data_IF_448321218505
#
_entry.id   IF_448321218505
#
_cell.length_a   1.000
_cell.length_b   1.000
_cell.length_c   1.000
_cell.angle_alpha   90.00
_cell.angle_beta   90.00
_cell.angle_gamma   90.00
#
_symmetry.space_group_name_H-M   'P 1'
#
loop_
_entity.id
_entity.type
_entity.pdbx_description
1 polymer ?
#
# COMPACT_ATOMS: atom_id res chain seq x y z
N UNK A 1 -2.21 -13.20 15.02
CA UNK A 1 -1.15 -12.93 15.49
C UNK A 1 -0.91 -11.32 15.67
N UNK A 2 -0.40 -11.08 16.39
CA UNK A 2 0.57 -9.20 16.16
C UNK A 2 1.28 -9.13 16.45
N UNK A 3 1.86 -7.76 16.88
CA UNK A 3 3.27 -6.90 16.66
C UNK A 3 4.19 -7.81 17.98
N UNK A 4 2.93 -7.94 18.70
CA UNK A 4 4.03 -8.78 20.22
C UNK A 4 4.04 -10.23 20.06
N UNK A 5 3.71 -10.81 19.47
CA UNK A 5 3.59 -12.46 19.77
C UNK A 5 3.90 -12.91 18.23
N UNK A 6 3.98 -11.87 16.86
CA UNK A 6 5.07 -12.28 15.75
C UNK A 6 5.87 -13.26 16.16
N UNK A 7 5.12 -14.86 15.18
CA UNK A 7 6.63 -15.40 14.73
C UNK A 7 6.68 -16.19 13.24
N UNK A 8 8.00 -16.03 12.78
CA UNK A 8 7.81 -16.09 11.39
C UNK A 8 7.86 -17.11 10.90
N UNK A 9 7.97 -18.42 11.82
CA UNK A 9 7.39 -19.68 11.26
C UNK A 9 6.33 -20.11 10.99
N UNK A 10 5.24 -19.44 12.01
CA UNK A 10 3.82 -19.35 12.37
C UNK A 10 2.87 -18.78 11.39
N UNK A 11 3.80 -17.75 10.93
CA UNK A 11 3.26 -16.76 9.70
C UNK A 11 3.54 -16.90 8.69
N UNK A 12 4.39 -18.05 7.87
CA UNK A 12 4.61 -18.51 7.05
C UNK A 12 3.56 -20.15 7.25
N UNK A 13 3.67 -20.67 7.79
CA UNK A 13 2.86 -21.97 8.09
C UNK A 13 1.40 -21.76 8.51
N UNK A 14 1.06 -20.44 8.40
CA UNK A 14 -1.03 -20.92 8.34
C UNK A 14 -1.32 -19.82 7.36
N UNK A 15 -2.75 -19.83 7.47
CA UNK A 15 -3.80 -18.71 6.56
C UNK A 15 -3.27 -17.36 6.83
N UNK A 16 -3.34 -16.76 5.60
CA UNK A 16 -3.27 -14.82 6.28
C UNK A 16 -4.65 -14.44 5.57
N UNK A 17 -4.86 -13.05 5.49
CA UNK A 17 -6.22 -12.59 5.22
C UNK A 17 -6.41 -12.76 3.75
N UNK A 18 -5.53 -12.90 2.68
CA UNK A 18 -5.57 -13.57 1.17
C UNK A 18 -6.06 -14.48 1.11
N UNK A 19 -5.66 -15.68 1.82
CA UNK A 19 -6.19 -17.03 2.15
C UNK A 19 -7.41 -17.40 2.43
N UNK A 20 -8.07 -16.23 3.43
CA UNK A 20 -9.19 -16.02 4.44
C UNK A 20 -10.21 -15.31 2.95
N UNK A 21 -9.84 -14.56 2.68
CA UNK A 21 -10.52 -13.95 1.50
C UNK A 21 -10.87 -14.66 -0.01
N UNK A 22 -9.93 -15.32 -0.42
CA UNK A 22 -9.61 -16.45 -1.57
C UNK A 22 -10.78 -17.17 -1.37
N UNK A 23 -11.07 -17.89 0.27
CA UNK A 23 -12.07 -18.87 0.65
C UNK A 23 -13.67 -18.68 0.67
N UNK A 24 -13.82 -17.39 0.90
CA UNK A 24 -14.62 -16.37 0.93
C UNK A 24 -15.66 -16.41 -0.45
N UNK A 25 -14.72 -16.15 -1.65
CA UNK A 25 -14.74 -16.42 -2.97
C UNK A 25 -14.69 -14.81 -3.66
N UNK A 26 -13.99 -14.45 -2.91
CA UNK A 26 -13.36 -12.96 -3.52
C UNK A 26 -12.73 -13.03 -4.81
N UNK A 27 -12.58 -12.65 -5.24
CA UNK A 27 -11.52 -12.46 -6.60
C UNK A 27 -10.04 -11.51 -6.12
N UNK A 28 -9.19 -12.12 -6.21
CA UNK A 28 -7.62 -11.67 -5.78
C UNK A 28 -6.61 -11.40 -6.88
N UNK A 29 -5.44 -10.66 -6.55
CA UNK A 29 -4.67 -10.08 -7.85
C UNK A 29 -3.83 -9.98 -6.55
N UNK A 30 -2.19 -9.93 -6.90
CA UNK A 30 -1.31 -9.45 -6.60
C UNK A 30 -0.66 -9.11 -7.75
N UNK A 31 -0.60 -7.47 -7.43
CA UNK A 31 0.56 -6.98 -8.43
C UNK A 31 1.93 -6.97 -8.07
N UNK A 32 3.09 -6.97 -8.80
CA UNK A 32 4.67 -7.07 -7.37
C UNK A 32 5.31 -5.91 -8.34
N UNK A 33 6.20 -5.13 -7.95
CA UNK A 33 7.15 -3.80 -8.34
C UNK A 33 8.43 -3.69 -6.54
N UNK A 34 8.43 -4.67 -6.14
CA UNK A 34 9.08 -4.34 -4.70
C UNK A 34 10.01 -4.89 -4.70
N UNK A 35 10.28 -6.21 -5.60
CA UNK A 35 11.17 -7.04 -5.70
C UNK A 35 10.81 -8.41 -4.57
N UNK A 36 9.47 -8.38 -4.13
CA UNK A 36 8.80 -9.81 -3.76
C UNK A 36 7.75 -9.20 -2.73
N UNK A 37 6.66 -10.10 -3.36
CA UNK A 37 5.69 -10.43 -1.68
C UNK A 37 5.78 -11.15 -0.72
N UNK A 38 7.12 -11.72 -0.43
CA UNK A 38 7.60 -12.13 1.08
C UNK A 38 6.60 -13.09 1.43
N UNK A 39 6.19 -14.09 0.39
CA UNK A 39 5.52 -15.61 0.40
C UNK A 39 3.89 -14.97 0.76
N UNK A 40 3.53 -13.89 1.25
CA UNK A 40 2.06 -13.58 1.55
C UNK A 40 1.11 -13.83 0.26
N UNK A 41 1.28 -13.78 -0.57
CA UNK A 41 0.39 -14.24 -1.88
C UNK A 41 0.45 -15.19 -2.39
N UNK A 42 1.08 -16.18 -1.73
CA UNK A 42 1.62 -17.68 -2.31
C UNK A 42 0.32 -18.56 -2.68
N UNK A 43 -0.90 -18.09 -2.48
CA UNK A 43 -1.70 -18.69 -2.75
C UNK A 43 -2.61 -18.20 -3.84
N UNK A 44 -2.45 -16.99 -4.29
CA UNK A 44 -3.58 -16.54 -5.01
C UNK A 44 -2.76 -15.67 -6.56
N UNK A 45 -3.27 -15.62 -7.33
CA UNK A 45 -2.76 -15.00 -8.66
C UNK A 45 -1.82 -13.64 -8.19
N UNK A 46 -0.48 -13.95 -8.90
CA UNK A 46 0.47 -13.17 -9.03
C UNK A 46 0.85 -12.95 -10.09
N UNK A 47 1.20 -11.13 -10.07
CA UNK A 47 1.75 -11.22 -11.58
C UNK A 47 3.00 -10.03 -11.23
N UNK A 48 4.41 -10.26 -10.96
CA UNK A 48 5.39 -9.61 -11.37
C UNK A 48 5.45 -8.37 -12.55
N UNK A 49 5.97 -7.53 -12.09
CA UNK A 49 5.99 -6.50 -13.44
C UNK A 49 7.50 -6.75 -14.30
N UNK A 50 7.17 -6.87 -15.35
CA UNK A 50 8.51 -7.16 -16.20
C UNK A 50 9.61 -6.10 -16.00
N UNK A 51 10.62 -5.94 -16.47
CA UNK A 51 11.38 -4.55 -16.16
C UNK A 51 11.95 -4.77 -17.57
N UNK A 52 12.36 -5.61 -18.66
CA UNK A 52 12.38 -5.96 -19.79
C UNK A 52 11.57 -5.21 -20.54
N UNK A 53 11.44 -4.26 -21.58
CA UNK A 53 10.18 -3.95 -22.36
C UNK A 53 9.64 -2.44 -22.48
N UNK A 54 9.73 -1.96 -21.53
CA UNK A 54 9.10 -0.32 -20.86
C UNK A 54 10.26 0.88 -21.25
N UNK A 55 10.73 0.72 -22.17
CA UNK A 55 11.22 2.13 -22.22
C UNK A 55 10.65 3.53 -21.97
N UNK A 56 11.27 4.37 -20.86
CA UNK A 56 11.32 5.33 -20.17
C UNK A 56 10.55 5.33 -19.17
N UNK A 57 10.00 3.81 -18.60
CA UNK A 57 9.55 3.44 -17.22
C UNK A 57 9.99 2.67 -16.59
N UNK A 58 10.86 1.48 -17.07
CA UNK A 58 11.94 0.42 -16.38
C UNK A 58 13.33 0.67 -17.26
N UNK A 59 14.57 0.80 -16.08
CA UNK A 59 15.65 0.57 -16.99
C UNK A 59 16.41 -0.61 -16.72
N UNK A 60 15.45 -1.88 -16.46
CA UNK A 60 16.34 -3.26 -16.72
C UNK A 60 16.46 -3.62 -15.09
N UNK A 61 16.88 -2.59 -14.39
CA UNK A 61 16.85 -3.05 -12.87
C UNK A 61 15.46 -2.44 -11.62
N UNK A 62 14.71 -1.10 -12.29
CA UNK A 62 13.66 -0.89 -11.71
C UNK A 62 12.77 -0.45 -12.47
N UNK A 63 11.90 -0.26 -12.32
CA UNK A 63 10.31 0.41 -12.86
C UNK A 63 9.98 1.38 -12.14
N UNK A 64 9.26 2.49 -12.73
CA UNK A 64 8.49 3.06 -11.49
C UNK A 64 6.88 2.89 -11.48
N UNK A 65 6.40 3.13 -10.57
CA UNK A 65 5.21 2.58 -9.98
C UNK A 65 3.95 2.73 -10.62
N UNK A 66 4.29 4.00 -11.91
CA UNK A 66 2.97 4.14 -12.61
C UNK A 66 2.67 2.87 -13.69
N UNK A 67 3.69 2.08 -14.03
CA UNK A 67 3.77 0.62 -15.00
C UNK A 67 2.47 -0.35 -14.17
N UNK A 68 2.23 -0.14 -12.51
CA UNK A 68 1.72 -0.89 -12.18
C UNK A 68 0.30 -1.07 -12.10
N UNK A 69 -0.44 0.57 -13.44
CA UNK A 69 -1.55 0.46 -13.55
C UNK A 69 -1.49 0.13 -15.13
N UNK A 70 -0.66 -0.28 -15.83
CA UNK A 70 -0.80 -1.07 -17.15
C UNK A 70 -1.77 -2.13 -16.92
N UNK A 71 -2.60 -2.64 -17.88
CA UNK A 71 -3.89 -3.78 -18.20
C UNK A 71 -4.47 -3.98 -17.21
N UNK A 72 -5.29 -3.10 -16.24
CA UNK A 72 -5.67 -3.21 -15.10
C UNK A 72 -7.16 -3.10 -15.28
N UNK A 73 -7.75 -2.31 -16.38
CA UNK A 73 -8.74 -2.57 -16.98
C UNK A 73 -9.13 -4.58 -17.46
N UNK A 74 -8.45 -4.80 -18.43
CA UNK A 74 -8.37 -5.98 -18.44
C UNK A 74 -8.59 -7.13 -17.30
N UNK A 75 -7.09 -7.04 -16.11
CA UNK A 75 -7.19 -7.40 -15.01
C UNK A 75 -8.50 -7.40 -14.34
N UNK A 76 -9.16 -6.40 -14.45
CA UNK A 76 -10.98 -6.29 -13.46
C UNK A 76 -11.68 -7.02 -14.32
N UNK A 77 -11.73 -7.11 -15.53
CA UNK A 77 -12.65 -7.16 -16.49
C UNK A 77 -12.68 -8.96 -16.29
N UNK A 78 -11.68 -9.78 -16.30
CA UNK A 78 -11.20 -11.32 -15.77
C UNK A 78 -11.69 -11.70 -14.90
N UNK A 79 -11.89 -10.39 -13.46
CA UNK A 79 -12.29 -11.24 -12.16
C UNK A 79 -13.97 -11.20 -12.13
N UNK A 80 -14.36 -12.45 -11.26
CA UNK A 80 -15.60 -12.23 -11.12
C UNK A 80 -16.19 -11.85 -10.03
N UNK A 81 -17.75 -11.62 -9.29
CA UNK A 81 -18.00 -11.00 -8.23
C UNK A 81 -16.97 -9.85 -7.47
N UNK A 82 -17.16 -9.72 -6.09
CA UNK A 82 -16.38 -8.94 -5.14
C UNK A 82 -14.97 -9.39 -5.43
N UNK A 83 -14.06 -8.33 -6.03
CA UNK A 83 -12.64 -8.51 -5.89
C UNK A 83 -11.68 -7.60 -5.67
N UNK A 84 -10.47 -7.69 -5.12
CA UNK A 84 -9.53 -7.21 -4.15
C UNK A 84 -7.85 -7.31 -5.05
N UNK A 85 -7.53 -6.49 -5.54
CA UNK A 85 -6.26 -5.63 -6.21
C UNK A 85 -5.44 -5.20 -5.04
N UNK A 86 -4.15 -6.19 -5.28
CA UNK A 86 -2.98 -5.37 -4.53
C UNK A 86 -2.19 -5.31 -5.23
N UNK A 87 -1.44 -4.12 -4.83
CA UNK A 87 -0.65 -3.48 -5.63
C UNK A 87 0.43 -3.13 -4.68
N UNK A 88 1.54 -3.85 -4.71
CA UNK A 88 3.17 -3.97 -4.26
C UNK A 88 3.73 -2.63 -4.69
N UNK A 89 3.89 -1.36 -4.16
CA UNK A 89 4.88 -0.50 -4.75
C UNK A 89 6.30 -0.65 -4.24
N UNK A 90 7.32 0.18 -5.21
CA UNK A 90 8.30 -0.08 -4.74
C UNK A 90 8.63 1.74 -3.86
N UNK A 91 7.76 2.39 -4.56
CA UNK A 91 7.40 3.50 -3.41
C UNK A 91 8.64 4.34 -3.19
N UNK A 92 8.95 4.62 -2.16
CA UNK A 92 10.13 5.31 -1.20
C UNK A 92 11.70 4.85 -1.02
N UNK A 93 11.64 2.94 -2.10
CA UNK A 93 12.34 2.61 -1.37
C UNK A 93 14.24 3.24 -1.62
N UNK A 94 15.20 3.13 -0.56
CA UNK A 94 16.60 3.85 -1.12
C UNK A 94 17.31 2.34 -0.81
N UNK A 95 18.63 2.68 -1.27
CA UNK A 95 19.23 4.76 -1.16
C UNK A 95 19.13 5.11 -2.69
N UNK A 96 18.42 4.55 -3.43
CA UNK A 96 18.80 4.59 -4.67
C UNK A 96 16.74 5.56 -5.13
N UNK A 97 16.86 6.85 -4.18
CA UNK A 97 15.48 7.27 -4.26
C UNK A 97 15.46 8.14 -5.64
N UNK A 98 16.34 8.76 -6.32
CA UNK A 98 16.52 9.23 -7.28
C UNK A 98 15.97 8.80 -8.52
N UNK A 99 15.96 7.54 -8.27
CA UNK A 99 14.83 6.18 -9.57
C UNK A 99 14.05 5.78 -8.88
N UNK A 100 13.21 6.53 -8.38
CA UNK A 100 11.93 6.55 -7.89
C UNK A 100 10.80 7.35 -8.47
N UNK A 101 11.53 8.19 -9.38
CA UNK A 101 10.70 9.25 -10.13
C UNK A 101 11.48 9.72 -11.18
N UNK A 102 10.29 9.82 -11.96
CA UNK A 102 10.97 10.73 -13.73
C UNK A 102 12.18 11.97 -13.38
N UNK A 103 12.97 11.83 -13.77
CA UNK A 103 13.66 12.88 -13.93
C UNK A 103 12.92 14.86 -13.85
N UNK A 104 11.95 14.80 -14.88
CA UNK A 104 11.50 15.73 -15.06
C UNK A 104 10.45 15.75 -14.86
N UNK A 105 10.06 15.06 -13.74
CA UNK A 105 8.97 15.25 -12.40
C UNK A 105 9.72 15.63 -10.99
N UNK A 106 10.97 15.81 -10.75
CA UNK A 106 11.71 16.62 -10.01
C UNK A 106 11.45 18.09 -9.50
N UNK A 107 11.00 18.25 -8.44
CA UNK A 107 10.63 19.75 -8.42
C UNK A 107 11.35 19.88 -7.28
N UNK A 108 11.89 19.16 -6.02
CA UNK A 108 13.15 19.94 -5.35
C UNK A 108 13.92 19.78 -5.87
N UNK A 109 14.55 20.46 -5.25
CA UNK A 109 16.14 20.80 -6.31
C UNK A 109 17.51 21.76 -4.73
N UNK A 110 18.16 21.27 -5.00
CA UNK A 110 19.68 20.26 -5.67
C UNK A 110 18.74 18.61 -5.28
N UNK A 111 18.91 17.49 -5.96
CA UNK A 111 18.93 15.89 -5.65
C UNK A 111 20.40 15.59 -5.53
N UNK A 112 19.71 14.14 -4.89
CA UNK A 112 21.09 13.49 -4.75
C UNK A 112 20.63 12.04 -5.60
N UNK A 113 21.33 12.26 -6.65
CA UNK A 113 21.16 11.43 -7.70
C UNK A 113 22.28 10.27 -7.70
N UNK A 114 22.72 9.33 -6.59
CA UNK A 114 23.52 8.71 -6.13
C UNK A 114 22.69 7.47 -4.84
N UNK A 115 23.42 6.20 -5.11
CA UNK A 115 23.14 5.02 -4.10
C UNK A 115 23.70 5.54 -2.73
N UNK A 116 25.28 6.25 -2.88
CA UNK A 116 26.24 6.40 -1.69
C UNK A 116 25.23 7.90 -1.17
N UNK A 117 24.09 7.25 -0.59
CA UNK A 117 23.65 8.90 -0.49
C UNK A 117 24.03 9.44 1.05
N UNK A 118 25.28 8.85 2.01
CA UNK A 118 26.09 9.73 3.01
C UNK A 118 26.80 10.55 2.73
N UNK A 119 27.14 10.58 0.75
CA UNK A 119 28.01 11.43 0.51
C UNK A 119 27.15 13.25 -0.51
N UNK A 120 25.70 13.04 0.24
CA UNK A 120 24.88 13.93 -0.31
C UNK A 120 24.57 14.76 0.76
N UNK A 121 24.56 16.18 1.09
CA UNK A 121 23.54 16.79 2.29
C UNK A 121 22.10 16.34 2.39
N UNK A 122 21.78 16.51 3.50
CA UNK A 122 20.68 16.06 4.06
C UNK A 122 19.26 16.59 3.06
N UNK A 123 19.56 18.35 3.18
CA UNK A 123 18.78 18.85 2.40
C UNK A 123 18.68 18.07 1.02
N UNK A 124 19.50 17.67 0.31
CA UNK A 124 19.81 17.07 -0.89
C UNK A 124 18.85 15.41 -0.95
N UNK A 125 19.03 14.73 0.20
CA UNK A 125 18.68 13.84 0.65
C UNK A 125 16.71 13.75 0.90
N UNK A 126 16.49 14.42 1.50
CA UNK A 126 15.33 15.08 1.73
C UNK A 126 14.50 15.44 0.63
N UNK A 127 14.83 16.75 -0.47
CA UNK A 127 14.55 16.74 -1.87
C UNK A 127 14.15 15.75 -2.25
N UNK A 128 15.59 14.56 -2.51
CA UNK A 128 15.04 13.71 -3.14
C UNK A 128 13.75 12.61 -2.76
N UNK A 129 13.63 12.33 -1.38
CA UNK A 129 12.87 11.74 -0.93
C UNK A 129 11.43 11.97 -0.91
N UNK A 130 11.47 13.55 -0.93
CA UNK A 130 9.82 13.93 -1.49
C UNK A 130 9.43 14.41 -2.50
N UNK A 131 10.71 14.07 -3.83
CA UNK A 131 10.49 13.65 -5.41
C UNK A 131 9.37 12.55 -4.87
N UNK A 132 10.24 11.38 -4.70
CA UNK A 132 9.66 10.05 -4.57
C UNK A 132 8.28 10.12 -3.89
N UNK A 133 7.81 10.85 -2.91
CA UNK A 133 6.69 10.75 -1.74
C UNK A 133 5.69 11.55 -3.43
N UNK A 134 5.61 12.95 -3.73
CA UNK A 134 5.79 13.55 -4.87
C UNK A 134 4.94 12.10 -6.27
N UNK A 135 6.04 11.71 -6.42
CA UNK A 135 5.51 10.63 -7.70
C UNK A 135 4.55 9.69 -7.17
N UNK A 136 4.69 9.34 -5.62
CA UNK A 136 3.68 8.12 -5.65
C UNK A 136 2.62 9.09 -5.26
N UNK A 137 2.35 9.96 -5.10
CA UNK A 137 0.75 10.77 -4.67
C UNK A 137 0.30 10.90 -6.63
N UNK A 138 1.11 11.03 -7.60
CA UNK A 138 0.83 11.16 -8.68
C UNK A 138 -0.16 9.66 -9.30
N UNK A 139 0.84 8.71 -8.96
CA UNK A 139 0.58 7.84 -9.07
C UNK A 139 -0.82 6.94 -8.75
N UNK A 140 -1.12 7.40 -7.18
CA UNK A 140 -1.92 7.34 -6.76
C UNK A 140 -3.11 8.07 -7.24
N UNK A 141 -3.23 9.34 -7.56
CA UNK A 141 -4.14 9.89 -8.29
C UNK A 141 -4.50 9.77 -9.33
N UNK A 142 -3.54 9.02 -10.69
CA UNK A 142 -4.15 8.16 -11.69
C UNK A 142 -4.79 7.22 -11.37
N UNK A 143 -4.62 6.18 -10.23
CA UNK A 143 -5.26 4.74 -9.94
C UNK A 143 -7.00 5.41 -9.10
N UNK A 144 -6.97 6.55 -8.33
CA UNK A 144 -7.72 7.02 -8.02
C UNK A 144 -8.66 7.43 -9.38
N UNK A 145 -8.34 8.12 -10.37
CA UNK A 145 -8.98 8.57 -11.47
C UNK A 145 -9.63 7.30 -12.48
N UNK A 146 -8.67 6.15 -12.03
CA UNK A 146 -9.03 4.90 -12.71
C UNK A 146 -10.54 4.31 -11.79
N UNK A 147 -10.17 4.23 -10.55
CA UNK A 147 -11.26 3.58 -9.61
C UNK A 147 -12.98 4.61 -9.91
N UNK A 148 -12.46 5.98 -10.12
CA UNK A 148 -13.59 6.70 -10.28
C UNK A 148 -14.37 6.58 -11.72
N UNK A 149 -13.40 6.30 -13.11
CA UNK A 149 -14.13 6.00 -14.11
C UNK A 149 -14.70 4.64 -13.80
N UNK A 150 -14.62 3.99 -12.64
CA UNK A 150 -15.09 2.27 -12.77
C UNK A 150 -16.50 2.47 -12.06
N UNK A 151 -16.80 3.93 -11.03
CA UNK A 151 -17.78 3.77 -10.71
C UNK A 151 -19.41 3.27 -11.15
N UNK A 152 -19.72 3.46 -12.25
CA UNK A 152 -21.25 3.22 -12.88
C UNK A 152 -21.47 1.84 -13.04
N UNK A 153 -19.83 0.61 -12.68
CA UNK A 153 -20.28 -0.71 -12.83
C UNK A 153 -19.94 -1.34 -11.35
N UNK A 154 -19.03 -0.48 -10.61
CA UNK A 154 -18.62 -1.29 -9.75
C UNK A 154 -18.13 0.09 -8.16
N UNK A 155 -18.70 -0.53 -7.24
CA UNK A 155 -18.59 0.22 -5.70
C UNK A 155 -16.93 -0.17 -5.29
N UNK A 156 -16.11 1.39 -5.93
CA UNK A 156 -14.81 1.15 -5.71
C UNK A 156 -14.33 1.89 -4.66
N UNK A 157 -12.80 1.38 -3.90
CA UNK A 157 -12.17 1.83 -2.59
C UNK A 157 -10.93 1.56 -2.82
N UNK A 158 -10.18 2.55 -2.54
CA UNK A 158 -8.37 2.37 -2.17
C UNK A 158 -8.25 2.28 -0.51
N UNK A 159 -7.52 1.36 -0.46
CA UNK A 159 -7.19 1.39 0.99
C UNK A 159 -5.19 1.33 0.28
N UNK A 160 -4.81 2.59 1.13
CA UNK A 160 -3.14 2.95 0.88
C UNK A 160 -2.91 3.00 2.23
N UNK A 161 -1.36 2.14 2.84
CA UNK A 161 -0.76 1.95 3.83
C UNK A 161 0.80 1.55 3.62
N UNK A 162 2.14 2.28 3.87
CA UNK A 162 3.23 1.98 3.57
C UNK A 162 3.54 1.08 4.44
N UNK A 163 4.40 0.23 4.22
CA UNK A 163 5.29 -1.02 5.34
C UNK A 163 6.12 -0.68 6.61
N UNK A 164 6.57 0.29 6.01
CA UNK A 164 7.13 1.41 7.40
C UNK A 164 7.71 2.46 6.86
N UNK A 165 8.60 3.68 7.80
CA UNK A 165 9.17 5.20 7.29
C UNK A 165 10.43 4.56 7.02
N UNK A 166 10.85 5.61 6.91
CA UNK A 166 12.51 6.31 6.59
C UNK A 166 13.28 6.93 7.66
N UNK A 167 14.57 6.86 7.73
CA UNK A 167 15.29 8.04 8.43
C UNK A 167 16.29 8.29 7.25
N UNK A 168 16.71 9.83 7.20
CA UNK A 168 17.02 10.79 6.47
C UNK A 168 17.98 11.45 6.82
N UNK A 169 18.71 10.58 8.02
CA UNK A 169 20.15 11.12 7.97
C UNK A 169 19.80 11.84 9.58
N UNK A 170 18.57 12.13 9.89
CA UNK A 170 18.94 12.09 11.69
C UNK A 170 19.44 11.37 12.47
N UNK A 171 20.15 12.36 13.18
CA UNK A 171 21.56 11.71 14.37
C UNK A 171 22.07 11.12 13.51
N UNK A 172 22.89 10.99 12.25
CA UNK A 172 23.61 9.97 11.65
C UNK A 172 22.87 8.43 11.11
N UNK A 173 21.48 8.61 11.20
CA UNK A 173 20.76 7.42 10.62
C UNK A 173 19.86 7.76 9.36
N UNK A 174 20.45 7.00 8.56
CA UNK A 174 19.70 6.39 7.04
C UNK A 174 18.91 5.47 6.92
N UNK A 175 18.54 4.86 6.41
CA UNK A 175 17.46 4.12 6.12
C UNK A 175 16.67 3.50 6.84
N UNK A 176 16.34 2.53 6.65
CA UNK A 176 15.03 1.49 7.70
C UNK A 176 15.80 0.19 8.36
N UNK A 177 14.93 -0.29 9.01
CA UNK A 177 15.39 -2.12 10.01
C UNK A 177 16.00 -2.17 10.79
N UNK A 178 16.40 -0.83 11.62
CA UNK A 178 16.22 -0.95 12.91
C UNK A 178 15.34 -2.00 13.67
N UNK A 179 15.87 -2.20 14.77
CA UNK A 179 15.38 -3.53 15.67
C UNK A 179 13.74 -2.47 16.02
N UNK A 180 12.97 -2.85 16.07
CA UNK A 180 11.23 -2.20 16.35
C UNK A 180 11.59 -1.40 17.97
N UNK A 181 12.28 -2.12 19.03
CA UNK A 181 12.45 -1.43 19.93
C UNK A 181 13.32 -0.17 20.25
N UNK A 182 14.49 -0.20 19.44
CA UNK A 182 15.02 1.02 18.98
C UNK A 182 14.94 1.87 18.23
N UNK A 183 14.16 1.38 16.84
CA UNK A 183 13.50 2.09 15.82
C UNK A 183 12.80 3.78 16.26
N UNK A 184 13.41 4.65 15.78
CA UNK A 184 12.72 6.02 15.69
C UNK A 184 11.36 6.10 15.16
N UNK A 185 10.59 7.04 15.39
CA UNK A 185 9.68 7.33 14.87
C UNK A 185 9.42 7.03 13.31
N UNK A 186 10.44 8.46 12.69
CA UNK A 186 10.50 8.19 11.20
C UNK A 186 10.42 6.86 10.32
N UNK A 187 10.76 5.75 11.17
CA UNK A 187 10.84 4.48 10.77
C UNK A 187 9.43 3.51 11.21
N UNK A 188 8.43 4.08 12.20
CA UNK A 188 7.70 3.39 12.50
C UNK A 188 6.19 4.17 12.21
N UNK A 189 6.09 5.38 12.14
CA UNK A 189 4.55 5.79 11.83
C UNK A 189 4.99 6.08 10.31
N UNK A 190 3.79 5.53 9.70
CA UNK A 190 2.97 5.50 8.48
C UNK A 190 2.04 6.16 7.82
N UNK A 191 1.91 6.48 6.76
CA UNK A 191 0.77 6.95 6.15
C UNK A 191 -0.84 6.01 6.03
N UNK A 192 -1.44 5.84 6.27
CA UNK A 192 -3.28 5.47 6.29
C UNK A 192 -3.50 5.97 4.62
N UNK A 193 -4.27 6.01 4.02
CA UNK A 193 -5.16 6.44 3.67
C UNK A 193 -6.14 5.82 3.17
N UNK A 194 -7.68 6.64 3.00
CA UNK A 194 -8.95 5.49 2.57
C UNK A 194 -9.21 6.35 1.69
N UNK A 195 -9.36 5.65 0.55
CA UNK A 195 -10.47 6.24 -0.24
C UNK A 195 -11.74 5.50 -0.73
N UNK A 196 -13.04 5.83 -0.72
CA UNK A 196 -14.38 5.39 -1.07
C UNK A 196 -14.99 5.84 -2.19
N UNK A 197 -15.70 5.08 -2.83
CA UNK A 197 -16.88 6.14 -3.86
C UNK A 197 -18.19 5.94 -2.94
N UNK A 198 -18.97 7.18 -2.85
CA UNK A 198 -20.28 7.15 -2.54
C UNK A 198 -21.28 5.70 -2.81
N UNK A 199 -20.97 4.92 -3.75
CA UNK A 199 -21.75 4.16 -4.39
C UNK A 199 -21.20 2.46 -2.86
N UNK A 200 -19.71 2.47 -2.78
CA UNK A 200 -18.99 2.08 -1.70
C UNK A 200 -19.56 2.39 -0.43
N UNK A 201 -19.43 3.59 -0.04
CA UNK A 201 -19.79 3.76 1.75
C UNK A 201 -21.28 3.47 1.54
N UNK A 202 -22.16 3.52 0.75
CA UNK A 202 -23.60 3.96 0.71
C UNK A 202 -23.72 2.28 1.30
N UNK A 203 -23.04 1.27 0.20
CA UNK A 203 -23.69 -0.48 -0.25
C UNK A 203 -22.51 -0.79 1.00
N UNK A 204 -22.03 -0.57 2.35
CA UNK A 204 -21.09 -1.01 3.04
C UNK A 204 -21.56 -0.18 4.40
N UNK A 205 -22.69 0.61 3.95
CA UNK A 205 -22.62 1.31 5.67
C UNK A 205 -22.11 2.16 6.08
N UNK A 206 -21.45 2.75 5.46
CA UNK A 206 -19.91 3.32 6.24
C UNK A 206 -20.08 5.04 6.12
N UNK A 207 -20.34 5.30 7.59
CA UNK A 207 -20.64 6.44 7.78
C UNK A 207 -18.85 7.79 7.66
N UNK A 208 -18.86 8.31 6.32
CA UNK A 208 -17.63 8.76 6.05
C UNK A 208 -17.07 9.94 6.95
N UNK A 209 -17.72 10.58 7.26
CA UNK A 209 -17.61 11.64 8.57
C UNK A 209 -17.62 11.53 9.61
N UNK A 210 -18.14 10.30 10.41
CA UNK A 210 -17.29 9.06 11.66
C UNK A 210 -15.96 8.63 11.45
N UNK A 211 -15.97 8.46 9.83
CA UNK A 211 -14.63 7.73 9.40
C UNK A 211 -13.37 9.51 9.71
N UNK A 212 -13.91 10.45 9.27
CA UNK A 212 -13.01 11.78 8.80
C UNK A 212 -12.56 11.64 10.35
N UNK A 213 -14.23 12.03 11.41
CA UNK A 213 -13.44 12.68 12.72
C UNK A 213 -12.53 11.36 13.80
N UNK A 214 -12.76 10.40 13.12
CA UNK A 214 -11.52 9.37 13.93
C UNK A 214 -10.56 9.03 13.35
N UNK A 215 -9.80 10.02 12.18
CA UNK A 215 -8.90 9.56 10.99
C UNK A 215 -7.27 9.97 12.04
N UNK A 216 -7.19 10.77 13.18
CA UNK A 216 -6.47 11.32 13.42
C UNK A 216 -6.35 10.19 15.28
N UNK A 217 -7.02 8.76 15.17
CA UNK A 217 -6.88 7.39 16.11
C UNK A 217 -5.63 7.45 15.58
N UNK A 218 -4.98 6.79 16.86
CA UNK A 218 -3.94 5.41 16.35
C UNK A 218 -4.27 4.54 16.51
N UNK A 219 -3.71 4.05 15.07
CA UNK A 219 -4.18 2.80 14.61
C UNK A 219 -2.63 2.16 14.30
N UNK A 220 -2.38 0.53 13.86
CA UNK A 220 -1.18 -0.13 13.54
C UNK A 220 -1.50 -0.85 12.32
N UNK A 221 -0.97 -1.15 11.52
CA UNK A 221 -0.98 -2.33 11.01
C UNK A 221 -1.94 -3.92 11.22
N UNK A 222 -2.23 -4.04 12.57
CA UNK A 222 -2.88 -4.98 13.05
C UNK A 222 -4.53 -4.54 12.97
N UNK A 223 -4.34 -3.54 12.34
CA UNK A 223 -5.88 -3.20 12.11
C UNK A 223 -6.10 -3.72 10.37
N UNK A 224 -5.33 -3.76 9.60
CA UNK A 224 -5.43 -3.90 8.04
C UNK A 224 -6.06 -5.34 8.21
N UNK A 225 -5.83 -6.24 8.94
CA UNK A 225 -6.05 -7.66 8.85
C UNK A 225 -8.06 -7.99 8.83
N UNK A 226 -8.17 -7.13 10.00
CA UNK A 226 -9.70 -6.81 10.33
C UNK A 226 -10.68 -6.09 9.50
N UNK A 227 -9.63 -5.13 9.33
CA UNK A 227 -10.65 -3.82 8.50
C UNK A 227 -10.78 -4.47 6.86
N UNK A 228 -10.00 -5.67 5.92
CA UNK A 228 -9.88 -6.13 4.92
C UNK A 228 -11.23 -7.28 5.01
N UNK A 229 -11.62 -7.74 5.94
CA UNK A 229 -12.15 -8.83 6.25
C UNK A 229 -13.98 -7.97 6.18
N UNK A 230 -13.67 -7.42 7.10
CA UNK A 230 -14.98 -6.38 7.54
C UNK A 230 -15.18 -5.97 6.42
N UNK A 231 -14.56 -5.10 5.16
CA UNK A 231 -14.99 -4.10 4.47
C UNK A 231 -15.68 -4.73 3.07
N UNK A 232 -15.34 -6.75 3.54
CA UNK A 232 -15.42 -7.14 2.26
C UNK A 232 -17.08 -8.35 2.86
N UNK A 233 -17.35 -8.30 4.05
CA UNK A 233 -18.55 -8.54 4.85
C UNK A 233 -17.95 -10.31 4.90
N UNK A 234 -16.66 -10.55 4.88
CA UNK A 234 -16.06 -11.93 5.56
C UNK A 234 -16.62 -11.98 6.94
N UNK A 235 -17.27 -13.17 7.43
CA UNK A 235 -17.36 -14.08 8.32
C UNK A 235 -16.72 -15.28 8.91
N UNK A 236 -15.66 -14.83 9.95
CA UNK A 236 -14.95 -15.90 10.41
C UNK A 236 -14.69 -15.92 11.68
N UNK A 237 -14.29 -16.72 12.38
CA UNK A 237 -13.52 -16.53 14.03
C UNK A 237 -12.09 -15.88 13.92
N UNK A 238 -11.97 -15.76 13.09
CA UNK A 238 -10.51 -14.78 13.07
C UNK A 238 -10.72 -13.37 13.14
N UNK A 239 -11.85 -12.84 12.70
CA UNK A 239 -12.66 -11.47 12.94
C UNK A 239 -12.61 -10.40 14.11
N UNK A 240 -12.13 -9.46 14.54
CA UNK A 240 -12.69 -8.64 15.77
C UNK A 240 -12.58 -7.45 14.98
N UNK A 241 -14.18 -7.32 15.66
CA UNK A 241 -14.80 -5.71 15.05
C UNK A 241 -13.83 -4.80 15.79
N UNK A 242 -13.56 -4.57 17.12
CA UNK A 242 -12.41 -3.64 17.51
C UNK A 242 -10.97 -2.80 16.93
N UNK A 243 -10.64 -4.43 16.04
CA UNK A 243 -9.50 -3.92 15.14
C UNK A 243 -9.91 -3.47 14.09
N UNK A 244 -11.04 -3.73 13.39
CA UNK A 244 -11.35 -3.10 12.50
C UNK A 244 -11.95 -1.65 12.24
N UNK A 245 -11.07 -1.19 11.35
CA UNK A 245 -11.00 0.45 11.33
C UNK A 245 -12.64 1.40 10.64
N UNK A 246 -13.21 -0.03 10.16
CA UNK A 246 -14.83 0.84 10.01
C UNK A 246 -16.14 0.48 10.64
N UNK A 247 -15.22 -0.43 11.77
CA UNK A 247 -16.35 -1.10 12.37
C UNK A 247 -16.99 0.02 12.92
N UNK A 248 -16.72 0.98 14.15
CA UNK A 248 -17.40 2.15 15.00
C UNK A 248 -18.37 2.43 13.83
N UNK A 249 -17.67 2.82 12.52
CA UNK A 249 -18.81 3.80 11.11
C UNK A 249 -19.28 3.10 10.54
N UNK A 250 -19.82 1.66 10.82
CA UNK A 250 -21.19 1.42 10.60
C UNK A 250 -22.17 1.13 11.10
N UNK A 251 -23.70 2.13 9.81
CA UNK A 251 -24.23 1.87 10.52
C UNK A 251 -25.08 0.31 10.16
N UNK A 252 -25.97 -0.44 11.54
CA UNK A 252 -26.43 -1.11 11.18
C UNK A 252 -27.60 -1.39 10.11
N UNK A 253 -27.26 -2.03 9.11
CA UNK A 253 -28.38 -1.92 8.15
C UNK A 253 -29.69 -2.60 8.66
N UNK A 254 -30.47 -1.44 8.88
CA UNK A 254 -31.79 -2.23 9.20
C UNK A 254 -32.80 -2.93 8.32
#
# INVERSE_FOLDING_TARGET
>A
MNRQNFDRSRADNQDNVLDILQRAGISLLWKENDGGDKNVAKNIPLKELARDNREGICDGDTCYDIAMLENLDQEIATQQGNRMIFMHFIGSHGPTYFKRYPKEMAVYQPDCPRADIENCSVEQIVNTYDNTIRYSDYVMSQLLAKLDSLQDRYNTALIYISDHGESLGENGLFLHGMPYSLAPEYQTRVPLLIWMSSGFSQSKGIDVECLRSNSELPYAHQNLFHSLLGVMDVSTKAYQANLDLFAKCRTSQS
#
